data_IF_104530254243
#
_entry.id   IF_104530254243
#
_cell.length_a   1.000
_cell.length_b   1.000
_cell.length_c   1.000
_cell.angle_alpha   90.00
_cell.angle_beta   90.00
_cell.angle_gamma   90.00
#
_symmetry.space_group_name_H-M   'P 1'
#
loop_
_entity.id
_entity.type
_entity.pdbx_description
1 polymer ?
#
# COMPACT_ATOMS: atom_id res chain seq x y z
N UNK A 1 -26.75 -3.50 13.97
CA UNK A 1 -25.29 -3.36 14.98
C UNK A 1 -24.55 -2.51 14.14
N UNK A 2 -23.54 -1.65 14.66
CA UNK A 2 -22.63 -0.63 14.17
C UNK A 2 -21.30 -1.14 14.76
N UNK A 3 -20.33 -1.78 14.33
CA UNK A 3 -18.96 -1.61 14.52
C UNK A 3 -18.13 -0.79 14.77
N UNK A 4 -17.17 -0.67 15.62
CA UNK A 4 -16.19 0.35 15.51
C UNK A 4 -14.94 -0.22 14.77
N UNK A 5 -14.20 0.10 13.54
CA UNK A 5 -13.06 -0.39 12.76
C UNK A 5 -11.88 -0.70 13.26
N UNK A 6 -11.29 -0.02 14.54
CA UNK A 6 -10.23 0.18 14.89
C UNK A 6 -10.43 -0.98 15.90
N UNK A 7 -11.04 -1.23 16.96
CA UNK A 7 -11.32 -1.77 17.66
C UNK A 7 -12.57 -3.19 18.13
N UNK A 8 -13.16 -3.32 17.26
CA UNK A 8 -14.12 -4.24 16.58
C UNK A 8 -15.42 -3.65 17.70
N UNK A 9 -15.09 -3.10 17.98
CA UNK A 9 -16.69 -2.76 19.27
C UNK A 9 -17.90 -2.07 19.01
N UNK A 10 -18.89 -3.09 19.42
CA UNK A 10 -20.66 -3.14 18.57
C UNK A 10 -21.21 -2.00 19.16
N UNK A 11 -21.70 -1.30 19.23
CA UNK A 11 -22.81 -0.25 19.01
C UNK A 11 -24.29 -0.75 18.72
N UNK A 12 -25.13 -0.17 19.80
CA UNK A 12 -26.92 -0.06 19.02
C UNK A 12 -26.93 0.82 18.05
N UNK A 13 -26.68 2.11 18.14
CA UNK A 13 -26.59 3.65 17.72
C UNK A 13 -25.10 3.68 16.61
N UNK A 14 -25.59 4.49 15.40
CA UNK A 14 -24.18 5.02 14.72
C UNK A 14 -23.79 5.97 15.31
N UNK A 15 -24.45 7.12 16.30
CA UNK A 15 -23.93 8.18 17.09
C UNK A 15 -22.94 7.80 17.99
N UNK A 16 -23.70 6.65 18.76
CA UNK A 16 -22.65 5.86 19.78
C UNK A 16 -21.12 5.50 19.38
N UNK A 17 -21.23 4.69 18.23
CA UNK A 17 -20.21 4.44 17.30
C UNK A 17 -18.87 5.47 17.02
N UNK A 18 -20.16 6.86 16.17
CA UNK A 18 -19.29 7.42 16.04
C UNK A 18 -18.45 8.69 16.97
N UNK A 19 -18.82 8.51 18.14
CA UNK A 19 -18.27 9.30 18.94
C UNK A 19 -17.38 8.20 19.84
N UNK A 20 -17.30 7.60 19.69
CA UNK A 20 -16.24 6.00 20.16
C UNK A 20 -15.02 6.17 19.63
N UNK A 21 -15.35 6.02 18.23
CA UNK A 21 -14.51 6.29 16.45
C UNK A 21 -13.64 7.13 16.88
N UNK A 22 -13.83 8.52 17.20
CA UNK A 22 -13.41 9.59 17.51
C UNK A 22 -11.56 9.35 18.66
N UNK A 23 -12.68 8.64 19.86
CA UNK A 23 -11.74 9.28 21.41
C UNK A 23 -10.96 7.35 20.74
N UNK A 24 -11.23 6.60 20.14
CA UNK A 24 -10.39 5.69 19.46
C UNK A 24 -9.13 4.85 18.25
N UNK A 25 -9.40 6.31 17.53
CA UNK A 25 -8.79 6.82 16.69
C UNK A 25 -7.67 7.45 17.43
N UNK A 26 -7.64 8.24 18.15
CA UNK A 26 -7.08 9.40 18.90
C UNK A 26 -6.08 8.56 19.72
N UNK A 27 -5.92 7.59 20.41
CA UNK A 27 -5.36 6.54 20.62
C UNK A 27 -4.43 5.42 20.10
N UNK A 28 -4.42 5.46 18.70
CA UNK A 28 -3.39 5.21 17.43
C UNK A 28 -2.48 5.77 17.78
N UNK A 29 -1.05 5.16 17.67
CA UNK A 29 0.29 5.50 17.99
C UNK A 29 0.33 5.21 16.46
N UNK A 30 0.51 5.75 15.68
CA UNK A 30 0.74 6.08 13.98
C UNK A 30 2.43 6.32 13.62
N UNK A 31 2.55 5.06 12.75
CA UNK A 31 3.72 4.99 11.95
C UNK A 31 3.69 5.95 11.28
N UNK A 32 4.75 6.86 11.05
CA UNK A 32 5.20 7.71 9.67
C UNK A 32 4.81 7.11 8.26
N UNK A 33 4.54 7.91 7.57
CA UNK A 33 4.23 7.88 6.21
C UNK A 33 5.35 7.14 5.83
N UNK A 34 5.44 6.06 4.81
CA UNK A 34 5.85 4.80 4.08
C UNK A 34 7.15 4.04 5.61
N UNK A 35 6.60 4.34 6.62
CA UNK A 35 7.48 3.47 7.54
C UNK A 35 6.64 3.03 8.00
N UNK A 36 5.75 2.02 7.35
CA UNK A 36 4.64 0.88 7.62
C UNK A 36 5.01 0.20 8.57
N UNK A 37 4.53 -0.29 9.50
CA UNK A 37 4.64 -1.92 10.45
C UNK A 37 4.53 -2.73 9.29
N UNK A 38 5.79 -3.60 9.23
CA UNK A 38 5.58 -4.74 7.90
C UNK A 38 5.30 -5.87 8.47
N UNK A 39 6.17 -6.07 9.87
CA UNK A 39 6.20 -7.22 10.55
C UNK A 39 5.48 -8.23 10.62
N UNK A 40 4.35 -7.61 10.91
CA UNK A 40 2.48 -8.36 10.57
C UNK A 40 2.93 -9.18 9.22
N UNK A 41 3.34 -8.52 8.02
CA UNK A 41 3.68 -9.66 6.93
C UNK A 41 4.58 -10.05 7.04
N UNK A 42 5.92 -9.69 7.87
CA UNK A 42 7.12 -10.44 7.22
C UNK A 42 7.17 -12.04 7.81
N UNK A 43 6.33 -11.49 9.15
CA UNK A 43 6.67 -12.64 10.37
C UNK A 43 5.65 -13.92 10.04
N UNK A 44 4.37 -13.30 9.16
CA UNK A 44 3.65 -14.52 8.48
C UNK A 44 3.88 -15.74 7.90
N UNK A 45 3.54 -16.99 8.52
CA UNK A 45 4.04 -18.25 8.17
C UNK A 45 3.49 -18.58 6.66
N UNK A 46 2.67 -17.75 6.23
CA UNK A 46 2.52 -17.69 4.52
C UNK A 46 2.93 -16.72 4.05
N UNK A 47 3.72 -15.41 4.73
CA UNK A 47 4.66 -14.39 4.07
C UNK A 47 4.94 -14.87 2.18
N UNK A 48 6.03 -15.61 2.39
CA UNK A 48 6.49 -16.73 0.89
C UNK A 48 5.08 -16.51 -0.31
N UNK A 49 4.15 -17.78 0.14
CA UNK A 49 2.95 -17.55 -0.83
C UNK A 49 2.00 -16.22 -0.84
N UNK A 50 1.82 -15.22 -0.17
CA UNK A 50 0.91 -14.36 0.23
C UNK A 50 2.24 -13.71 -1.30
N UNK A 51 3.25 -13.11 -1.13
CA UNK A 51 4.39 -12.23 -1.74
C UNK A 51 4.12 -13.04 -3.43
N UNK A 52 4.26 -14.72 -3.59
CA UNK A 52 3.97 -15.06 -4.81
C UNK A 52 2.54 -14.75 -5.39
N UNK A 53 1.53 -14.63 -4.57
CA UNK A 53 0.46 -14.19 -5.46
C UNK A 53 0.30 -12.61 -5.69
N UNK A 54 0.93 -11.53 -5.38
CA UNK A 54 1.08 -10.59 -5.45
C UNK A 54 1.83 -10.31 -6.50
N UNK A 55 3.00 -10.85 -6.78
CA UNK A 55 4.00 -10.81 -8.12
C UNK A 55 3.33 -12.01 -8.71
N UNK A 56 2.38 -13.00 -8.98
CA UNK A 56 2.16 -13.58 -9.82
C UNK A 56 0.15 -13.44 -10.29
N UNK A 57 -0.30 -12.18 -9.16
CA UNK A 57 -1.55 -11.28 -9.28
C UNK A 57 -1.23 -10.16 -10.46
N UNK A 58 0.13 -9.63 -10.87
CA UNK A 58 0.70 -8.54 -11.50
C UNK A 58 0.24 -7.00 -10.82
N UNK A 59 -0.84 -6.02 -11.45
CA UNK A 59 -1.39 -5.13 -10.91
C UNK A 59 -2.42 -4.77 -9.91
N UNK A 60 -3.03 -6.10 -9.55
CA UNK A 60 -4.05 -6.70 -8.75
C UNK A 60 -3.47 -6.73 -7.35
N UNK A 61 -1.99 -7.91 -7.76
CA UNK A 61 -1.45 -7.89 -6.40
C UNK A 61 -0.58 -6.40 -5.72
N UNK A 62 -0.54 -5.74 -6.62
CA UNK A 62 0.25 -4.56 -6.24
C UNK A 62 -0.95 -4.07 -5.18
N UNK A 63 -2.02 -3.66 -5.73
CA UNK A 63 -3.10 -2.69 -5.33
C UNK A 63 -3.40 -3.66 -3.79
N UNK A 64 -3.12 -4.82 -3.78
CA UNK A 64 -3.46 -5.82 -2.86
C UNK A 64 -2.38 -5.57 -1.61
N UNK A 65 -1.43 -5.45 -1.94
CA UNK A 65 -0.28 -5.26 -1.16
C UNK A 65 -0.17 -3.26 -0.31
N UNK A 66 -0.58 -2.87 -1.03
CA UNK A 66 -0.69 -1.51 -0.34
C UNK A 66 -1.72 -1.11 -0.16
N UNK A 67 -3.02 -2.40 0.18
CA UNK A 67 -3.98 -2.53 1.12
C UNK A 67 -3.95 -3.19 2.04
N UNK A 68 -2.74 -4.17 1.77
CA UNK A 68 -2.18 -4.33 3.44
C UNK A 68 -1.49 -3.05 4.27
N UNK A 69 -0.13 -3.13 3.39
CA UNK A 69 0.38 -1.96 4.01
C UNK A 69 -0.28 -0.77 4.44
N UNK A 70 -0.81 0.14 3.69
CA UNK A 70 -1.50 1.20 4.38
C UNK A 70 -2.96 1.11 4.78
N UNK A 71 -3.68 0.32 4.23
CA UNK A 71 -5.46 0.23 4.55
C UNK A 71 -6.04 -1.73 5.34
N UNK A 72 -4.58 -1.74 6.61
CA UNK A 72 -5.05 -3.03 6.97
C UNK A 72 -5.65 -2.06 8.54
N UNK A 73 -7.33 -2.86 8.53
CA UNK A 73 -8.42 -2.65 9.61
C UNK A 73 -7.59 -3.15 11.16
N UNK A 74 -6.51 -4.10 10.87
CA UNK A 74 -5.95 -4.79 11.96
C UNK A 74 -5.18 -4.36 12.02
N UNK A 75 -4.63 -3.33 11.53
CA UNK A 75 -3.45 -2.95 12.05
C UNK A 75 -3.27 -0.86 11.92
N UNK A 76 -4.17 -0.53 12.77
CA UNK A 76 -4.31 0.91 12.19
C UNK A 76 -3.41 1.62 12.47
N UNK A 77 -1.93 1.67 13.25
CA UNK A 77 -1.00 2.54 13.44
C UNK A 77 -0.53 2.13 11.50
N UNK A 78 -0.77 1.84 10.42
CA UNK A 78 -0.97 1.65 9.45
C UNK A 78 -1.39 2.75 8.46
N UNK A 79 -2.36 3.15 9.62
CA UNK A 79 -3.47 4.06 8.81
C UNK A 79 -2.86 5.72 8.59
N UNK A 80 -2.19 5.88 8.37
CA UNK A 80 -0.96 6.81 8.09
C UNK A 80 -0.94 7.98 6.99
N UNK A 81 -2.23 8.03 6.25
CA UNK A 81 -2.71 8.35 5.38
C UNK A 81 -4.08 8.78 5.04
N UNK A 82 -4.50 10.30 4.75
CA UNK A 82 -5.97 10.10 4.68
C UNK A 82 -6.51 11.14 3.49
N UNK A 83 -7.65 10.99 3.25
CA UNK A 83 -8.41 11.93 2.49
C UNK A 83 -8.75 13.29 3.25
N UNK A 84 -8.97 14.44 2.43
CA UNK A 84 -9.65 15.68 2.89
C UNK A 84 -10.65 16.02 2.09
N UNK A 85 -11.06 17.25 2.10
CA UNK A 85 -12.61 17.53 1.45
C UNK A 85 -11.62 18.06 -0.13
N UNK A 86 -10.69 18.45 -0.09
CA UNK A 86 -9.90 18.91 -0.82
C UNK A 86 -9.59 17.70 -2.09
N UNK A 87 -10.03 17.31 -3.27
CA UNK A 87 -9.66 16.39 -4.14
C UNK A 87 -8.32 16.14 -4.49
N UNK A 88 -7.33 17.02 -4.83
CA UNK A 88 -5.85 17.57 -5.01
C UNK A 88 -5.05 17.10 -4.18
N UNK A 89 -5.66 17.26 -2.60
CA UNK A 89 -4.45 16.90 -1.70
C UNK A 89 -4.69 15.53 -0.58
N UNK A 90 -4.26 14.74 -0.34
CA UNK A 90 -4.20 14.03 1.33
C UNK A 90 -3.39 14.68 2.28
N UNK A 91 -3.70 14.58 3.79
CA UNK A 91 -2.94 14.55 4.74
C UNK A 91 -2.22 13.46 5.08
N UNK A 92 -0.22 12.97 5.02
CA UNK A 92 0.26 12.01 6.04
C UNK A 92 0.74 12.41 6.86
N UNK A 93 0.37 11.26 7.85
CA UNK A 93 1.27 11.12 9.18
C UNK A 93 2.92 11.37 9.29
N UNK A 94 3.57 12.23 9.31
CA UNK A 94 5.20 12.17 9.30
C UNK A 94 6.10 11.72 10.29
N UNK A 95 5.22 11.38 11.61
CA UNK A 95 5.59 10.72 12.45
C UNK A 95 5.77 11.54 13.92
N UNK A 96 5.20 12.71 13.38
CA UNK A 96 4.66 14.29 14.67
C UNK A 96 4.02 15.10 14.43
N UNK A 97 3.45 15.28 13.34
CA UNK A 97 1.81 15.55 12.62
C UNK A 97 1.45 15.23 11.31
N UNK A 98 0.15 15.58 11.37
CA UNK A 98 -0.46 15.71 9.67
C UNK A 98 -0.05 16.40 9.36
N UNK A 99 0.41 16.37 7.93
CA UNK A 99 0.70 17.67 6.80
C UNK A 99 0.22 17.10 5.26
N UNK A 100 -0.34 18.12 4.61
CA UNK A 100 -0.85 18.08 3.50
C UNK A 100 0.26 18.13 2.35
N UNK A 101 0.13 17.10 1.36
CA UNK A 101 0.74 16.62 0.33
C UNK A 101 -0.19 16.58 -0.91
N UNK A 102 0.42 16.79 -2.13
CA UNK A 102 -0.44 16.32 -3.37
C UNK A 102 -0.62 14.97 -3.53
N UNK A 103 -1.97 14.84 -4.08
CA UNK A 103 -1.99 13.80 -4.04
C UNK A 103 -1.36 12.24 -4.51
N UNK A 104 -0.79 12.83 -6.07
CA UNK A 104 -0.42 12.53 -6.79
C UNK A 104 1.04 11.59 -6.66
N UNK A 105 1.62 12.92 -5.71
CA UNK A 105 2.92 12.80 -5.66
C UNK A 105 2.79 11.65 -3.64
N UNK A 106 1.77 11.42 -3.00
CA UNK A 106 1.80 10.49 -2.61
C UNK A 106 1.41 9.39 -2.38
N UNK A 107 0.65 9.40 -3.86
CA UNK A 107 0.65 8.10 -4.36
C UNK A 107 1.73 7.64 -5.02
N UNK A 108 2.96 8.12 -5.83
CA UNK A 108 4.14 7.70 -6.40
C UNK A 108 5.21 7.39 -4.52
N UNK A 109 4.96 8.00 -4.03
CA UNK A 109 5.58 7.74 -2.77
C UNK A 109 5.38 6.31 -2.05
N UNK A 110 3.77 6.09 -2.09
CA UNK A 110 3.55 4.65 -2.37
C UNK A 110 4.02 3.67 -2.86
N UNK A 111 4.17 4.26 -4.57
CA UNK A 111 3.90 3.12 -5.50
C UNK A 111 5.80 2.73 -5.14
N UNK A 112 6.84 3.49 -5.05
CA UNK A 112 7.50 3.83 -4.89
C UNK A 112 8.01 2.55 -3.61
N UNK A 113 7.77 2.49 -2.24
CA UNK A 113 7.82 1.84 -1.13
C UNK A 113 7.23 0.50 -1.66
N UNK A 114 6.29 0.54 -2.35
CA UNK A 114 5.41 -0.71 -2.77
C UNK A 114 6.81 -1.85 -4.11
N UNK A 115 7.41 -0.89 -4.64
CA UNK A 115 8.43 -1.62 -5.48
C UNK A 115 9.85 -2.26 -4.59
N UNK A 116 10.26 -1.00 -3.84
CA UNK A 116 10.87 -1.44 -3.00
C UNK A 116 10.90 -3.26 -2.21
N UNK A 117 9.63 -3.24 -2.24
CA UNK A 117 9.06 -4.44 -0.72
C UNK A 117 9.15 -5.46 -1.81
N UNK A 118 8.48 -5.24 -2.92
CA UNK A 118 8.37 -6.64 -4.28
C UNK A 118 9.73 -6.77 -4.19
N UNK A 119 10.56 -6.16 -4.62
CA UNK A 119 12.17 -5.99 -5.20
C UNK A 119 12.85 -6.86 -4.23
N UNK A 120 12.86 -6.53 -2.91
CA UNK A 120 13.62 -7.19 -1.91
C UNK A 120 13.11 -9.02 -1.96
N UNK A 121 12.00 -9.25 -2.13
CA UNK A 121 11.13 -10.61 -2.41
C UNK A 121 11.62 -11.14 -3.82
N UNK A 122 11.57 -10.33 -4.63
CA UNK A 122 12.02 -10.81 -6.41
C UNK A 122 13.53 -11.72 -6.07
N UNK A 123 14.15 -10.68 -5.20
CA UNK A 123 16.06 -10.99 -4.62
C UNK A 123 15.94 -12.43 -3.90
N UNK A 124 15.06 -12.19 -3.20
CA UNK A 124 14.89 -13.69 -2.54
C UNK A 124 14.34 -14.80 -2.93
N UNK A 125 13.46 -14.61 -3.67
CA UNK A 125 12.56 -15.61 -4.41
C UNK A 125 14.15 -16.24 -5.69
N UNK A 126 14.43 -15.43 -6.00
CA UNK A 126 15.79 -15.82 -7.02
C UNK A 126 16.70 -16.79 -6.57
N UNK A 127 17.19 -16.44 -5.22
CA UNK A 127 18.26 -16.80 -4.33
C UNK A 127 17.87 -18.50 -3.87
N UNK A 128 16.65 -18.44 -3.69
CA UNK A 128 16.09 -19.48 -3.20
C UNK A 128 15.23 -20.44 -4.09
N UNK A 129 15.08 -19.96 -5.56
CA UNK A 129 14.49 -21.15 -6.50
C UNK A 129 12.97 -20.95 -6.40
N UNK A 130 12.88 -19.86 -5.77
CA UNK A 130 11.07 -20.25 -5.49
C UNK A 130 10.71 -19.95 -7.25
N UNK A 131 8.88 -20.59 -7.31
CA UNK A 131 8.30 -20.57 -8.46
C UNK A 131 7.64 -19.13 -8.53
N UNK A 132 8.50 -18.10 -9.37
CA UNK A 132 7.28 -16.45 -9.99
C UNK A 132 7.55 -16.56 -11.28
N UNK A 133 6.62 -15.85 -12.00
CA UNK A 133 6.31 -14.94 -13.34
C UNK A 133 6.79 -13.79 -13.39
N UNK A 134 8.41 -13.98 -13.08
CA UNK A 134 9.53 -12.78 -13.16
C UNK A 134 8.68 -11.79 -14.57
N UNK A 135 9.54 -12.75 -15.61
CA UNK A 135 9.20 -11.67 -16.30
C UNK A 135 7.91 -10.65 -17.27
N UNK A 136 6.80 -12.16 -16.36
CA UNK A 136 5.26 -11.31 -16.55
C UNK A 136 4.92 -9.86 -15.58
N UNK A 137 5.93 -10.22 -14.27
CA UNK A 137 5.88 -9.46 -13.72
C UNK A 137 6.70 -7.82 -13.97
N UNK A 138 7.68 -7.93 -14.87
CA UNK A 138 8.39 -6.99 -15.43
C UNK A 138 7.87 -6.93 -16.26
N UNK A 139 7.97 -7.32 -17.45
CA UNK A 139 6.49 -6.90 -18.38
C UNK A 139 5.21 -6.16 -17.99
N UNK A 140 4.18 -6.28 -17.52
CA UNK A 140 3.18 -6.40 -17.27
C UNK A 140 2.92 -5.30 -16.22
N UNK A 141 4.15 -4.82 -14.93
CA UNK A 141 3.75 -4.35 -13.54
C UNK A 141 5.09 -3.26 -13.60
N UNK A 142 6.25 -4.06 -13.22
CA UNK A 142 7.74 -3.28 -13.53
C UNK A 142 7.60 -1.96 -14.27
N UNK A 143 7.83 -2.15 -15.35
CA UNK A 143 7.84 -1.22 -16.88
C UNK A 143 6.87 -0.13 -16.68
N UNK A 144 5.25 -0.50 -16.56
CA UNK A 144 4.48 0.34 -16.95
C UNK A 144 3.90 1.15 -15.60
N UNK A 145 4.80 0.92 -14.46
CA UNK A 145 4.90 1.74 -13.43
C UNK A 145 6.09 2.58 -13.18
N UNK A 146 7.12 1.87 -13.90
CA UNK A 146 8.18 2.81 -13.49
C UNK A 146 9.37 2.38 -12.50
N UNK A 147 8.85 1.22 -12.13
CA UNK A 147 9.90 0.75 -10.85
C UNK A 147 10.96 0.36 -11.49
N UNK A 148 11.79 1.10 -9.80
CA UNK A 148 13.40 0.76 -10.24
C UNK A 148 13.65 -0.40 -9.29
N UNK A 149 14.57 -1.94 -9.89
CA UNK A 149 14.24 -2.88 -9.63
C UNK A 149 15.75 -2.87 -9.31
N UNK A 150 16.27 -3.12 -7.97
CA UNK A 150 17.64 -3.45 -8.19
C UNK A 150 18.24 -4.50 -7.94
N UNK A 151 17.18 -5.90 -7.14
CA UNK A 151 17.75 -7.00 -6.96
C UNK A 151 17.55 -7.68 -8.16
N UNK A 152 16.85 -7.40 -9.60
CA UNK A 152 16.56 -8.04 -10.74
C UNK A 152 17.38 -7.07 -11.67
N UNK A 153 18.12 -7.66 -12.72
CA UNK A 153 18.21 -7.05 -13.98
C UNK A 153 16.82 -6.69 -14.79
N UNK A 154 16.38 -5.66 -14.42
CA UNK A 154 15.33 -4.96 -15.59
C UNK A 154 16.18 -4.33 -16.09
N UNK A 155 16.51 -4.42 -17.67
CA UNK A 155 16.83 -3.47 -18.31
C UNK A 155 15.08 -2.68 -18.75
N UNK A 156 14.79 -1.94 -18.23
CA UNK A 156 13.85 -0.42 -18.21
C UNK A 156 14.93 0.19 -19.58
N UNK A 157 15.09 0.13 -20.38
CA UNK A 157 15.69 1.51 -21.30
C UNK A 157 14.97 2.20 -21.19
N UNK A 158 15.54 3.64 -20.92
CA UNK A 158 15.33 4.86 -20.85
C UNK A 158 13.96 5.60 -21.75
N UNK A 159 14.32 4.63 -22.84
CA UNK A 159 13.07 5.16 -24.15
C UNK A 159 12.15 4.26 -23.79
N UNK A 160 11.86 3.05 -23.14
CA UNK A 160 10.91 2.90 -23.21
C UNK A 160 9.52 3.60 -22.73
N UNK A 161 8.53 3.28 -23.52
CA UNK A 161 7.55 4.42 -23.31
C UNK A 161 6.37 3.73 -21.90
N UNK A 162 6.98 4.42 -20.81
CA UNK A 162 5.90 4.16 -19.98
C UNK A 162 4.60 3.94 -20.46
N UNK A 163 3.53 3.19 -20.18
CA UNK A 163 2.00 2.92 -20.56
C UNK A 163 1.54 3.82 -19.06
N UNK A 164 1.28 5.29 -19.72
CA UNK A 164 0.75 6.24 -18.76
C UNK A 164 -0.56 5.92 -18.56
N UNK A 165 -1.38 5.31 -19.35
CA UNK A 165 -2.78 4.61 -19.23
C UNK A 165 -2.37 3.76 -17.50
N UNK A 166 -1.96 2.55 -17.88
CA UNK A 166 -1.87 1.88 -16.43
C UNK A 166 -1.38 2.47 -15.02
N UNK A 167 -0.57 3.15 -15.35
CA UNK A 167 -0.13 4.04 -14.40
C UNK A 167 -1.19 4.57 -13.96
N UNK A 168 -2.24 5.38 -14.66
CA UNK A 168 -3.09 6.51 -14.41
C UNK A 168 -4.53 6.03 -13.57
N UNK A 169 -4.79 4.05 -14.33
CA UNK A 169 -5.74 3.51 -13.83
C UNK A 169 -5.26 2.66 -12.48
N UNK A 170 -4.18 2.72 -12.48
CA UNK A 170 -3.52 2.38 -10.96
C UNK A 170 -3.69 3.39 -9.82
N UNK A 171 -3.31 4.45 -10.14
CA UNK A 171 -2.93 5.73 -9.27
C UNK A 171 -4.64 6.06 -8.93
N UNK A 172 -5.88 5.48 -9.95
CA UNK A 172 -6.89 5.88 -9.70
C UNK A 172 -7.37 5.13 -8.03
N UNK A 173 -7.26 3.53 -8.83
CA UNK A 173 -7.78 2.60 -7.88
C UNK A 173 -6.68 2.98 -6.53
N UNK A 174 -5.39 3.24 -6.28
CA UNK A 174 -5.15 3.73 -5.02
C UNK A 174 -5.72 4.55 -4.74
N UNK A 175 -6.03 5.79 -5.03
CA UNK A 175 -7.06 6.96 -4.40
C UNK A 175 -7.98 6.56 -4.00
N UNK A 176 -9.41 5.17 -5.05
CA UNK A 176 -10.38 4.85 -4.49
C UNK A 176 -10.18 4.07 -3.39
N UNK A 177 -8.84 3.37 -3.07
CA UNK A 177 -8.57 2.47 -1.63
C UNK A 177 -8.14 3.86 -0.36
N UNK A 178 -7.53 5.09 -0.44
CA UNK A 178 -7.52 5.58 0.74
C UNK A 178 -9.15 6.39 1.19
N UNK A 179 -9.46 6.85 -0.21
CA UNK A 179 -11.03 7.23 0.01
C UNK A 179 -11.96 6.02 1.26
N UNK A 180 -12.04 5.21 1.03
CA UNK A 180 -12.68 4.68 1.60
C UNK A 180 -12.57 4.02 3.16
N UNK A 181 -11.54 4.71 3.25
CA UNK A 181 -11.26 5.09 5.36
C UNK A 181 -12.35 5.75 5.88
#
# INVERSE_FOLDING_TARGET
MFTCEHCGKTFTTTSNRTRHHKVCFNKIIFTPFCRENMDYIHNDNQYEKKMQKIVNGGINGVIQLCKWKYCDKNHPENSNIRTIKDDTDVEIFNGRKWTKINRDEAIDMMLQRIADDIDNFLGYAIEHKIKIKLDSFIENVAKPLGFDMLNVDVDVDDNDDIDITVKEDVRLKLYALISKK
#
